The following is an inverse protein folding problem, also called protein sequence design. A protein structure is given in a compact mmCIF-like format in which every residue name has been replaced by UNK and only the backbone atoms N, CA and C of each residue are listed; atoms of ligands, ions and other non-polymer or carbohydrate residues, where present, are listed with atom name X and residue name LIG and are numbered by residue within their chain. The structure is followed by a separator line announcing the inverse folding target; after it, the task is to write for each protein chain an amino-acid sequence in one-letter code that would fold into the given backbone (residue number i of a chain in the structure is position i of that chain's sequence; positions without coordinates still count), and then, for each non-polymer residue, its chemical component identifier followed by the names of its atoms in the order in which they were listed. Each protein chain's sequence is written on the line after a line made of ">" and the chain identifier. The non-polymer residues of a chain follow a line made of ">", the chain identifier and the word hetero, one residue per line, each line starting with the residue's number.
data_IF_710346868078
#
_entry.id   IF_710346868078
#
_cell.length_a   1.000
_cell.length_b   1.000
_cell.length_c   1.000
_cell.angle_alpha   90.00
_cell.angle_beta   90.00
_cell.angle_gamma   90.00
#
_symmetry.space_group_name_H-M   'P 1'
#
loop_
_entity.id
_entity.type
_entity.pdbx_description
1 polymer ?
#
# COMPACT_ATOMS: atom_id res chain seq x y z
N UNK A 1 -0.60 -15.01 -0.53
CA UNK A 1 0.21 -14.85 0.85
C UNK A 1 -0.42 -15.67 1.65
N UNK A 2 -0.03 -16.34 3.05
CA UNK A 2 -0.09 -16.82 4.04
C UNK A 2 -0.45 -15.50 5.02
N UNK A 3 -1.55 -15.51 5.54
CA UNK A 3 -2.37 -14.40 6.23
C UNK A 3 -1.94 -14.06 7.49
N UNK A 4 -1.04 -14.84 8.01
CA UNK A 4 -0.29 -14.46 9.21
C UNK A 4 0.96 -13.05 9.17
N UNK A 5 1.49 -12.98 8.23
CA UNK A 5 1.94 -11.66 7.91
C UNK A 5 1.77 -10.98 7.20
N UNK A 6 0.91 -11.17 6.00
CA UNK A 6 0.04 -9.84 5.54
C UNK A 6 -0.48 -8.86 6.47
N UNK A 7 -1.62 -9.49 7.71
CA UNK A 7 -1.82 -8.28 8.34
C UNK A 7 -1.13 -7.50 9.46
N UNK A 8 0.08 -8.04 9.75
CA UNK A 8 0.80 -7.05 10.54
C UNK A 8 1.61 -6.27 9.60
N UNK A 9 2.05 -6.62 8.48
CA UNK A 9 2.72 -5.40 7.53
C UNK A 9 1.50 -4.55 7.35
N UNK A 10 0.44 -4.33 7.03
CA UNK A 10 -0.83 -3.93 6.61
C UNK A 10 -0.90 -2.57 8.07
N UNK A 11 -0.85 -2.93 9.05
CA UNK A 11 -1.02 -2.34 9.98
C UNK A 11 0.54 -1.42 9.89
N UNK A 12 1.56 -1.83 10.01
CA UNK A 12 2.93 -1.29 9.78
C UNK A 12 2.63 0.01 8.50
N UNK A 13 2.30 -0.21 7.45
CA UNK A 13 1.93 0.65 6.68
C UNK A 13 0.78 1.77 7.02
N UNK A 14 -0.18 1.59 7.58
CA UNK A 14 -1.55 2.51 8.12
C UNK A 14 -1.03 3.19 9.20
N UNK A 15 0.21 2.52 9.94
CA UNK A 15 0.75 3.55 11.31
C UNK A 15 1.66 4.29 10.67
N UNK A 16 2.76 4.12 9.71
CA UNK A 16 3.08 5.32 9.14
C UNK A 16 2.99 5.57 8.32
N UNK A 17 2.02 5.58 7.68
CA UNK A 17 1.24 6.54 6.69
C UNK A 17 0.51 7.57 7.56
N UNK A 18 -0.05 7.35 8.70
CA UNK A 18 -0.88 7.89 9.59
C UNK A 18 -0.20 9.30 10.21
N UNK A 19 0.85 8.58 10.82
CA UNK A 19 2.29 9.80 11.31
C UNK A 19 2.80 10.35 10.11
N UNK A 20 3.12 10.07 8.83
CA UNK A 20 3.50 10.81 8.13
C UNK A 20 2.71 12.13 7.61
N UNK A 21 1.66 11.62 7.62
CA UNK A 21 0.20 12.22 7.10
C UNK A 21 0.14 13.45 8.09
N UNK A 22 -0.02 13.23 10.04
CA UNK A 22 -0.05 13.74 10.97
C UNK A 22 1.20 15.15 10.85
N UNK A 23 2.35 14.41 10.57
CA UNK A 23 3.72 15.45 11.15
C UNK A 23 3.58 16.54 9.74
N UNK A 24 3.47 15.93 7.99
CA UNK A 24 3.48 17.07 6.96
C UNK A 24 2.43 17.78 7.29
N UNK A 25 0.98 17.50 7.79
CA UNK A 25 0.09 18.21 8.11
C UNK A 25 0.47 19.73 9.32
N UNK A 26 1.14 18.79 10.22
CA UNK A 26 1.65 19.98 11.20
C UNK A 26 2.87 21.16 10.56
N UNK A 27 4.12 20.34 9.45
CA UNK A 27 4.94 21.64 9.31
C UNK A 27 4.00 22.39 8.21
N UNK A 28 3.05 21.80 7.18
CA UNK A 28 1.88 22.41 6.41
C UNK A 28 1.29 23.57 7.24
N UNK A 29 0.71 23.23 8.03
CA UNK A 29 0.39 24.30 9.77
C UNK A 29 1.05 25.61 9.42
N UNK A 30 2.38 25.11 10.19
CA UNK A 30 3.43 25.87 10.04
C UNK A 30 3.69 27.15 9.48
N UNK A 31 3.41 26.44 8.12
CA UNK A 31 4.22 27.34 7.02
C UNK A 31 2.79 28.48 6.97
N UNK A 32 1.67 28.14 6.85
CA UNK A 32 0.35 29.19 7.03
C UNK A 32 0.39 29.90 7.90
N UNK A 33 0.73 29.26 9.33
CA UNK A 33 0.22 29.95 10.20
C UNK A 33 1.50 31.02 10.61
N UNK A 34 2.75 30.74 10.90
CA UNK A 34 3.61 31.30 11.49
C UNK A 34 4.43 32.13 10.44
N UNK A 35 4.91 31.39 9.28
CA UNK A 35 5.28 32.71 8.11
C UNK A 35 4.60 33.26 7.09
N UNK A 36 3.21 33.00 6.68
CA UNK A 36 1.97 33.42 6.44
C UNK A 36 2.43 32.95 4.10
N UNK A 37 3.64 31.80 4.54
CA UNK A 37 3.96 31.57 3.25
C UNK A 37 3.50 30.31 2.89
N UNK A 38 3.30 29.98 1.34
CA UNK A 38 2.88 28.51 0.85
C UNK A 38 3.59 27.99 1.19
N UNK A 39 3.39 26.49 2.00
CA UNK A 39 3.66 25.25 2.26
C UNK A 39 4.22 24.59 1.22
N UNK A 40 5.90 23.84 1.14
CA UNK A 40 6.49 23.61 0.08
C UNK A 40 5.98 22.16 -0.72
N UNK A 41 6.12 22.07 -1.86
CA UNK A 41 5.29 21.42 -2.99
C UNK A 41 5.71 19.76 -1.94
N UNK A 42 6.79 19.38 -1.81
CA UNK A 42 7.38 17.93 -1.33
C UNK A 42 6.40 17.77 0.12
N UNK A 43 5.88 18.20 0.80
CA UNK A 43 5.48 18.22 2.09
C UNK A 43 3.58 18.02 1.60
N UNK A 44 3.14 18.94 0.81
CA UNK A 44 2.58 18.83 0.25
C UNK A 44 2.29 17.22 -0.66
N UNK A 45 3.13 16.55 -1.05
CA UNK A 45 2.99 15.15 -2.17
C UNK A 45 2.99 14.54 -0.96
N UNK A 46 3.59 14.33 0.28
CA UNK A 46 3.72 13.49 1.14
C UNK A 46 2.57 13.65 1.74
N UNK A 47 1.85 14.48 2.13
CA UNK A 47 0.41 14.72 2.46
C UNK A 47 -1.13 13.79 1.34
N UNK A 48 -0.96 13.97 0.30
CA UNK A 48 -1.37 13.29 -0.90
C UNK A 48 -1.03 11.80 -0.61
N UNK A 49 0.27 11.26 -0.75
CA UNK A 49 0.73 10.35 -0.17
C UNK A 49 0.47 9.00 0.95
N UNK A 50 0.72 10.02 1.76
CA UNK A 50 -0.17 9.40 2.86
C UNK A 50 -1.94 8.85 2.95
N UNK A 51 -2.53 9.96 2.29
CA UNK A 51 -3.81 9.84 1.82
C UNK A 51 -4.15 8.50 0.84
N UNK A 52 -3.33 8.34 -0.12
CA UNK A 52 -3.58 8.00 -1.00
C UNK A 52 -3.41 6.03 -0.53
N UNK A 53 -2.00 6.18 0.63
CA UNK A 53 -1.84 4.70 1.12
C UNK A 53 -2.96 4.21 2.13
N UNK A 54 -3.54 5.11 2.65
CA UNK A 54 -4.79 5.07 3.91
C UNK A 54 -5.98 4.71 2.69
N UNK A 55 -6.49 5.01 1.52
CA UNK A 55 -7.15 4.57 0.33
C UNK A 55 -7.03 3.30 -0.17
N UNK A 56 -5.57 3.00 -0.38
CA UNK A 56 -5.03 2.03 -0.99
C UNK A 56 -5.25 0.85 0.24
N UNK A 57 -5.13 1.00 1.27
CA UNK A 57 -5.03 0.26 2.38
C UNK A 57 -6.49 -0.60 2.51
N UNK A 58 -7.35 0.13 2.53
CA UNK A 58 -9.41 -0.02 2.43
C UNK A 58 -9.33 -0.54 1.12
N UNK A 59 -9.09 -0.36 0.48
CA UNK A 59 -9.40 -0.50 -1.26
C UNK A 59 -8.74 -2.31 -1.23
N UNK A 60 -7.52 -1.90 -0.73
CA UNK A 60 -7.05 -3.74 -0.65
C UNK A 60 -7.83 -4.99 0.30
N UNK A 61 -8.11 -4.13 1.57
CA UNK A 61 -8.84 -5.17 2.58
C UNK A 61 -10.56 -4.91 2.19
N UNK A 62 -10.87 -3.96 1.72
CA UNK A 62 -12.64 -3.91 1.13
C UNK A 62 -12.90 -4.80 0.13
N UNK A 63 -12.57 -4.40 -0.91
CA UNK A 63 -12.49 -5.47 -2.32
C UNK A 63 -12.66 -6.68 -2.21
N UNK A 64 -11.74 -7.79 -1.88
CA UNK A 64 -12.30 -9.05 -1.61
C UNK A 64 -13.67 -9.25 -0.56
N UNK A 65 -13.68 -8.47 -0.32
CA UNK A 65 -15.36 -9.24 0.97
C UNK A 65 -16.71 -8.09 0.08
N UNK A 66 -15.91 -7.09 -0.72
CA UNK A 66 -17.41 -6.99 -1.28
C UNK A 66 -17.88 -7.70 -3.03
N UNK A 67 -16.66 -7.65 -3.49
CA UNK A 67 -16.37 -8.59 -4.90
C UNK A 67 -15.24 -9.12 -5.13
N UNK A 68 -15.73 -10.74 -4.36
CA UNK A 68 -14.61 -11.68 -4.22
C UNK A 68 -14.78 -12.29 -6.10
N UNK A 69 -15.49 -11.54 -7.13
CA UNK A 69 -15.26 -11.88 -8.71
C UNK A 69 -14.48 -10.70 -8.89
N UNK A 70 -14.23 -9.55 -8.60
CA UNK A 70 -13.40 -8.27 -8.80
C UNK A 70 -11.86 -8.63 -8.89
N UNK A 71 -11.41 -9.16 -7.94
CA UNK A 71 -10.22 -9.19 -7.11
C UNK A 71 -9.14 -9.79 -8.19
N UNK A 72 -8.98 -9.24 -9.16
CA UNK A 72 -7.56 -9.33 -10.07
C UNK A 72 -6.27 -8.77 -9.61
N UNK A 73 -5.75 -9.93 -8.92
CA UNK A 73 -4.40 -9.87 -8.67
C UNK A 73 -3.30 -8.54 -9.65
N UNK A 74 -3.48 -8.17 -10.74
CA UNK A 74 -2.99 -7.28 -11.24
C UNK A 74 -3.72 -6.05 -10.75
N UNK A 75 -5.01 -5.62 -10.46
CA UNK A 75 -5.12 -4.50 -10.15
C UNK A 75 -4.39 -3.86 -8.49
N UNK A 76 -4.60 -5.32 -7.43
CA UNK A 76 -3.79 -5.05 -6.23
C UNK A 76 -2.19 -5.30 -6.67
N UNK A 77 -1.55 -5.61 -7.53
CA UNK A 77 -0.39 -4.95 -7.84
C UNK A 77 0.20 -3.22 -7.76
N UNK A 78 -0.83 -3.25 -9.09
CA UNK A 78 -0.92 -1.72 -9.78
C UNK A 78 -1.20 -0.84 -8.43
N UNK A 79 -1.85 -0.82 -7.48
CA UNK A 79 -2.10 -0.26 -5.91
C UNK A 79 -1.10 -0.07 -5.32
N UNK A 80 -0.14 -1.13 -4.87
CA UNK A 80 0.86 -1.30 -4.50
C UNK A 80 1.99 -0.73 -4.74
N UNK A 81 1.82 -0.81 -6.27
CA UNK A 81 3.66 -0.49 -7.09
C UNK A 81 3.21 1.27 -6.70
N UNK A 82 2.25 1.89 -7.58
CA UNK A 82 1.86 2.93 -7.06
C UNK A 82 2.27 4.05 -5.82
N UNK A 83 2.12 3.08 -4.80
CA UNK A 83 2.57 3.53 -3.68
C UNK A 83 4.07 3.15 -2.94
N UNK A 84 4.44 2.11 -3.29
CA UNK A 84 5.64 2.23 -3.55
C UNK A 84 6.83 3.43 -4.59
N UNK A 85 6.39 3.95 -5.38
CA UNK A 85 6.88 5.01 -6.49
C UNK A 85 6.57 6.01 -5.58
N UNK A 86 5.53 6.11 -5.20
CA UNK A 86 4.84 7.35 -4.44
C UNK A 86 5.79 7.81 -3.05
N UNK A 87 6.35 6.78 -2.60
CA UNK A 87 7.12 6.95 -1.24
C UNK A 87 8.29 6.92 -1.43
N UNK A 88 9.00 6.42 -2.41
CA UNK A 88 10.07 6.51 -2.87
C UNK A 88 10.38 8.38 -3.67
N UNK A 89 9.83 8.81 -4.35
CA UNK A 89 9.66 10.09 -4.76
C UNK A 89 9.41 11.07 -4.20
N UNK A 90 8.75 10.85 -2.79
CA UNK A 90 8.30 11.59 -1.83
C UNK A 90 9.84 11.50 -0.55
N UNK A 91 10.17 11.00 -0.34
CA UNK A 91 10.93 10.47 0.58
C UNK A 91 12.33 11.22 -0.15
N UNK A 92 12.90 11.19 -1.93
CA UNK A 92 13.72 11.66 -2.28
C UNK A 92 13.73 12.89 -1.82
N UNK A 93 12.47 13.70 -2.09
CA UNK A 93 12.00 14.96 -2.62
C UNK A 93 12.60 15.92 -1.64
N UNK A 94 11.88 15.20 -0.07
CA UNK A 94 12.00 15.78 0.93
C UNK A 94 13.41 15.75 1.65
N UNK A 95 14.34 14.69 0.95
CA UNK A 95 14.81 14.53 1.40
C UNK A 95 16.75 15.84 0.71
N UNK A 96 16.30 16.02 -0.54
CA UNK A 96 16.50 17.05 -1.38
C UNK A 96 16.36 18.27 -1.18
N UNK A 97 15.14 18.52 -0.50
CA UNK A 97 14.52 19.63 -0.09
C UNK A 97 15.20 20.19 1.40
N UNK A 98 15.77 19.77 2.15
CA UNK A 98 15.89 19.12 3.68
C UNK A 98 17.75 19.78 3.35
N UNK A 99 18.29 19.23 2.43
CA UNK A 99 19.85 19.10 2.24
C UNK A 99 20.30 20.85 2.02
N UNK A 100 19.34 21.29 1.13
CA UNK A 100 19.39 22.92 0.60
C UNK A 100 18.98 23.80 2.18
N UNK A 101 18.62 23.55 2.75
CA UNK A 101 18.56 24.69 3.86
C UNK A 101 19.44 24.88 4.58
N UNK A 102 19.83 26.23 5.04
CA UNK A 102 21.24 26.59 5.51
C UNK A 102 20.95 25.95 7.01
N UNK A 103 19.73 26.54 7.49
CA UNK A 103 19.03 26.41 8.96
C UNK A 103 18.19 25.65 8.99
N UNK A 104 18.01 24.35 9.43
CA UNK A 104 16.97 23.53 9.60
C UNK A 104 17.30 23.21 11.36
N UNK A 105 16.30 24.32 12.25
CA UNK A 105 16.71 24.03 13.75
C UNK A 105 14.83 24.66 13.69
N UNK A 106 14.87 23.68 15.52
CA UNK A 106 13.40 23.90 16.40
C UNK A 106 12.23 22.58 15.67
N UNK A 107 11.25 22.27 16.21
CA UNK A 107 10.23 21.40 15.68
C UNK A 107 9.94 20.74 14.59
N UNK A 108 9.99 21.98 14.02
CA UNK A 108 9.33 21.83 12.04
C UNK A 108 10.32 21.27 11.33
N UNK A 109 11.52 21.59 11.99
CA UNK A 109 12.75 21.15 11.19
C UNK A 109 12.94 19.52 11.61
N UNK A 110 12.83 19.18 12.75
CA UNK A 110 12.48 17.85 13.54
C UNK A 110 11.74 17.11 13.19
N UNK A 111 10.14 17.93 12.72
CA UNK A 111 9.35 16.86 12.01
C UNK A 111 9.23 16.33 10.84
N UNK A 112 10.25 16.91 9.59
CA UNK A 112 10.38 17.16 8.62
C UNK A 112 11.81 16.05 8.36
N UNK A 113 12.17 15.63 9.11
CA UNK A 113 12.99 15.09 9.30
C UNK A 113 12.45 13.44 9.62
N UNK A 114 11.85 13.85 10.56
CA UNK A 114 10.99 12.46 10.74
C UNK A 114 9.83 11.89 9.82
N UNK A 115 9.57 12.79 9.25
CA UNK A 115 8.76 12.65 7.43
C UNK A 115 9.82 12.13 6.93
N UNK A 116 10.82 12.46 6.33
CA UNK A 116 11.99 11.60 5.43
C UNK A 116 12.10 10.11 6.13
N UNK A 117 12.58 10.13 7.34
CA UNK A 117 12.85 9.07 7.93
C UNK A 117 11.80 7.74 7.62
N UNK A 118 10.56 8.07 8.72
CA UNK A 118 9.45 7.58 7.80
C UNK A 118 8.72 7.37 6.36
N UNK A 119 8.97 8.04 5.39
CA UNK A 119 8.35 8.06 4.34
C UNK A 119 9.63 7.09 3.40
N UNK A 120 10.74 7.10 3.83
CA UNK A 120 12.09 6.11 3.60
C UNK A 120 11.37 4.52 3.85
N UNK A 121 11.09 4.60 5.42
CA UNK A 121 10.36 3.49 5.79
C UNK A 121 9.03 3.08 4.73
N UNK A 122 8.39 3.57 4.77
CA UNK A 122 6.99 3.38 3.85
C UNK A 122 7.97 2.82 2.30
N UNK A 123 8.43 3.40 1.61
CA UNK A 123 9.37 2.77 0.64
C UNK A 123 9.79 0.96 0.87
N UNK A 124 10.19 1.05 1.83
CA UNK A 124 10.52 -0.16 2.10
C UNK A 124 9.67 -1.50 2.16
N UNK A 125 8.91 -1.03 2.78
CA UNK A 125 7.65 -1.97 3.47
C UNK A 125 6.89 -1.80 2.07
N UNK A 126 6.24 -0.74 1.51
CA UNK A 126 6.26 -1.05 0.42
C UNK A 126 6.06 -1.79 -0.95
N UNK A 127 7.56 -2.02 -1.01
CA UNK A 127 8.17 -2.57 -1.77
C UNK A 127 8.53 -4.07 -1.45
N UNK A 128 8.71 -4.28 -0.51
CA UNK A 128 8.06 -5.54 0.39
C UNK A 128 6.91 -6.49 -0.17
N UNK A 129 6.24 -5.51 0.01
CA UNK A 129 4.83 -5.88 -0.43
C UNK A 129 4.70 -6.40 -1.66
N UNK A 130 4.85 -5.95 -2.41
CA UNK A 130 5.19 -5.29 -3.86
C UNK A 130 5.74 -6.50 -4.53
N UNK A 131 6.98 -7.29 -3.84
CA UNK A 131 7.95 -8.04 -4.27
C UNK A 131 7.19 -9.66 -3.48
N UNK A 132 6.62 -9.59 -2.70
CA UNK A 132 5.51 -10.97 -2.47
C UNK A 132 4.50 -11.25 -3.36
N UNK A 133 3.89 -10.18 -3.76
CA UNK A 133 2.77 -10.16 -4.33
C UNK A 133 2.80 -10.33 -6.17
N UNK A 134 4.12 -9.63 -6.53
CA UNK A 134 4.53 -9.95 -7.98
C UNK A 134 5.12 -11.24 -7.89
N UNK A 135 5.84 -11.67 -6.57
CA UNK A 135 6.08 -13.34 -6.84
C UNK A 135 5.22 -14.50 -7.03
N UNK A 136 3.57 -13.90 -5.92
CA UNK A 136 2.92 -14.60 -6.37
C UNK A 136 2.41 -14.86 -7.79
N UNK A 137 1.74 -13.41 -8.33
CA UNK A 137 1.49 -13.32 -9.42
C UNK A 137 2.15 -14.41 -10.54
N UNK A 138 3.66 -13.82 -10.59
CA UNK A 138 4.58 -14.85 -11.86
C UNK A 138 4.21 -16.34 -11.16
N UNK A 139 4.21 -16.60 -10.28
CA UNK A 139 4.30 -18.39 -10.26
C UNK A 139 2.92 -18.51 -10.60
N UNK A 140 1.72 -18.13 -10.22
CA UNK A 140 0.71 -18.30 -10.61
C UNK A 140 0.28 -18.15 -12.12
N UNK A 141 1.04 -17.30 -12.81
CA UNK A 141 1.13 -17.08 -14.22
C UNK A 141 1.37 -18.11 -14.88
N UNK A 142 3.20 -18.81 -13.91
CA UNK A 142 3.66 -19.84 -14.53
C UNK A 142 2.57 -21.57 -14.51
N UNK A 143 2.25 -21.36 -13.36
CA UNK A 143 1.03 -22.68 -13.58
C UNK A 143 -0.01 -22.47 -14.73
N UNK A 144 0.87 -23.28 -15.96
CA UNK A 144 -0.21 -23.78 -17.17
C UNK A 144 -1.61 -24.10 -16.37
N UNK A 145 -2.77 -23.61 -16.99
CA UNK A 145 -4.27 -24.40 -16.15
C UNK A 145 -3.60 -25.80 -16.60
N UNK A 146 -3.51 -26.29 -15.44
CA UNK A 146 -2.96 -27.97 -15.58
C UNK A 146 -4.99 -28.38 -15.31
N UNK A 147 -5.00 -28.98 -16.39
CA UNK A 147 -6.81 -29.54 -16.15
C UNK A 147 -6.53 -30.85 -15.93
N UNK A 148 -6.77 -30.69 -14.82
CA UNK A 148 -7.32 -31.65 -13.48
C UNK A 148 -8.13 -31.61 -12.44
N UNK A 149 -9.87 -30.81 -12.62
CA UNK A 149 -10.59 -31.57 -11.43
C UNK A 149 -11.23 -32.32 -12.11
N UNK A 150 -11.08 -33.67 -12.50
CA UNK A 150 -12.39 -34.67 -13.14
C UNK A 150 -11.96 -35.68 -11.73
N UNK A 151 -12.80 -35.54 -10.93
CA UNK A 151 -12.34 -36.62 -9.78
C UNK A 151 -13.36 -36.24 -8.63
N UNK A 152 -14.93 -36.02 -9.05
CA UNK A 152 -15.80 -35.93 -8.20
C UNK A 152 -16.89 -36.96 -8.32
N UNK A 153 -17.03 -37.49 -8.21
CA UNK A 153 -18.24 -38.98 -8.20
C UNK A 153 -19.15 -39.17 -8.99
N UNK A 154 -19.56 -40.54 -9.17
CA UNK A 154 -20.95 -41.00 -9.67
C UNK A 154 -22.27 -40.60 -9.23
N UNK A 155 -23.32 -40.26 -9.97
CA UNK A 155 -24.65 -40.52 -8.97
C UNK A 155 -25.15 -41.18 -10.35
N UNK A 156 -25.41 -42.51 -9.98
CA UNK A 156 -26.18 -43.37 -10.73
C UNK A 156 -26.82 -44.79 -9.58
N UNK A 157 -27.56 -43.99 -8.91
CA UNK A 157 -28.65 -44.90 -8.13
C UNK A 157 -29.93 -44.69 -7.80
N UNK A 158 -30.45 -44.18 -9.11
CA UNK A 158 -31.63 -43.71 -9.18
C UNK A 158 -32.27 -45.15 -10.71
N UNK A 159 -32.32 -45.83 -10.58
CA UNK A 159 -33.29 -46.47 -12.05
C UNK A 159 -33.13 -48.21 -11.78
N UNK A 160 -34.33 -48.64 -10.72
CA UNK A 160 -34.71 -49.60 -10.66
C UNK A 160 -35.98 -49.49 -9.70
N UNK A 161 -36.60 -49.04 -10.12
CA UNK A 161 -38.09 -49.31 -9.83
C UNK A 161 -39.11 -48.15 -11.19
N UNK A 162 -39.12 -49.07 -12.33
CA UNK A 162 -40.12 -49.46 -13.08
C UNK A 162 -39.89 -50.30 -14.19
N UNK A 163 -40.30 -51.74 -14.19
CA UNK A 163 -40.70 -52.42 -15.07
C UNK A 163 -40.51 -53.60 -14.48
N UNK A 164 -42.31 -54.44 -13.05
CA UNK A 164 -42.90 -55.31 -13.20
C UNK A 164 -44.21 -55.13 -13.48
#
# INVERSE_FOLDING_TARGET
>A
MGFGLALPLRITQGVFSFAVLALSIYVANWYNTATLSSSPSQINFLVFAGLWSLVSIAAIEVAPRFFPRASNPYIALGIEFTNMIFWFSGFVALAVFLSKLLFCRGSVCAAAQADTAFAAFMFVTWSVTVGMLAKDVFKSGFRKPTASVGAGGPPKEIMKETMA
#
